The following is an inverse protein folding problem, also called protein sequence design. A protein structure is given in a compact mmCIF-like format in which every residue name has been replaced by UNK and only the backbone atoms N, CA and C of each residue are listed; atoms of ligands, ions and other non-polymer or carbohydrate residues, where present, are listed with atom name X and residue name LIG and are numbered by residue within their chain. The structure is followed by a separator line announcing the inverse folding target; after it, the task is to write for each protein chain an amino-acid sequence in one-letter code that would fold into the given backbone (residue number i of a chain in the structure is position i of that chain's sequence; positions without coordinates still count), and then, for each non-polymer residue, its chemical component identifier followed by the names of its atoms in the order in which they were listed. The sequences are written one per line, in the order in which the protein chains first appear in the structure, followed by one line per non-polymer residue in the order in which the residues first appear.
data_IF_157621596371
#
_entry.id   IF_157621596371
#
_cell.length_a   1.000
_cell.length_b   1.000
_cell.length_c   1.000
_cell.angle_alpha   90.00
_cell.angle_beta   90.00
_cell.angle_gamma   90.00
#
_symmetry.space_group_name_H-M   'P 1'
#
loop_
_entity.id
_entity.type
_entity.pdbx_description
1 polymer ?
#
# COMPACT_ATOMS: atom_id res chain seq x y z
N UNK A 1 14.29 7.69 3.56
CA UNK A 1 14.81 6.14 3.85
C UNK A 1 15.01 4.59 3.03
N UNK A 2 15.94 4.08 2.68
CA UNK A 2 15.97 2.58 2.20
C UNK A 2 15.32 1.92 3.02
N UNK A 3 14.08 0.85 2.36
CA UNK A 3 13.33 -0.10 3.53
C UNK A 3 14.47 -1.30 2.87
N UNK A 4 14.31 -2.39 3.29
CA UNK A 4 14.87 -3.76 2.76
C UNK A 4 13.79 -4.78 3.32
N UNK A 5 13.70 -6.20 2.20
CA UNK A 5 13.42 -7.24 3.09
C UNK A 5 14.18 -8.02 4.61
N UNK A 6 13.48 -7.99 5.54
CA UNK A 6 13.78 -8.73 6.29
C UNK A 6 15.26 -10.06 6.44
N UNK A 7 14.80 -11.05 4.98
CA UNK A 7 15.41 -11.86 4.47
C UNK A 7 16.41 -11.27 3.51
N UNK A 8 17.36 -11.39 2.89
CA UNK A 8 17.98 -11.34 1.45
C UNK A 8 18.99 -12.13 0.76
N UNK A 9 17.83 -12.71 -0.13
CA UNK A 9 18.13 -14.00 -1.28
C UNK A 9 19.06 -12.97 -1.72
N UNK A 10 20.51 -13.97 -2.72
CA UNK A 10 20.66 -13.65 -4.13
C UNK A 10 20.26 -13.03 -4.92
N UNK A 11 20.47 -12.00 -5.57
CA UNK A 11 20.06 -11.49 -7.01
C UNK A 11 19.69 -12.64 -7.85
N UNK A 12 18.63 -12.13 -8.69
CA UNK A 12 18.97 -13.30 -10.20
C UNK A 12 19.09 -12.52 -10.85
N UNK A 13 20.17 -12.36 -12.23
CA UNK A 13 20.17 -11.35 -13.08
C UNK A 13 18.71 -11.21 -13.83
N UNK A 14 18.40 -9.88 -14.70
CA UNK A 14 16.92 -9.65 -15.05
C UNK A 14 15.64 -9.63 -14.15
N UNK A 15 16.03 -10.27 -12.70
CA UNK A 15 14.77 -10.16 -11.91
C UNK A 15 14.15 -8.79 -11.60
N UNK A 16 12.43 -8.67 -11.96
CA UNK A 16 12.03 -7.50 -11.40
C UNK A 16 12.36 -7.32 -9.90
N UNK A 17 12.03 -6.64 -9.20
CA UNK A 17 12.23 -5.62 -7.71
C UNK A 17 11.05 -6.38 -7.09
N UNK A 18 10.16 -6.42 -8.11
CA UNK A 18 8.86 -7.76 -7.28
C UNK A 18 9.05 -9.02 -6.77
N UNK A 19 9.71 -9.86 -8.56
CA UNK A 19 10.14 -10.95 -8.21
C UNK A 19 11.20 -10.55 -6.86
N UNK A 20 12.24 -10.26 -7.02
CA UNK A 20 12.98 -10.40 -5.90
C UNK A 20 12.23 -10.22 -4.36
N UNK A 21 11.10 -9.35 -4.20
CA UNK A 21 10.63 -8.65 -2.70
C UNK A 21 9.73 -10.17 -2.88
N UNK A 22 9.23 -10.93 -3.56
CA UNK A 22 8.25 -12.26 -3.76
C UNK A 22 9.17 -13.36 -3.29
N UNK A 23 10.09 -13.62 -3.49
CA UNK A 23 11.05 -14.95 -2.74
C UNK A 23 11.88 -14.07 -1.52
N UNK A 24 12.24 -12.61 -1.30
CA UNK A 24 12.87 -12.09 -0.01
C UNK A 24 11.65 -12.27 1.30
N UNK A 25 10.62 -12.30 1.10
CA UNK A 25 9.62 -12.10 1.59
C UNK A 25 8.41 -13.49 1.33
N UNK A 26 8.56 -14.48 1.93
CA UNK A 26 7.67 -15.43 1.67
C UNK A 26 6.50 -15.33 2.79
N UNK A 27 5.30 -14.40 2.82
CA UNK A 27 4.37 -14.64 3.59
C UNK A 27 3.78 -15.58 3.36
N UNK A 28 2.97 -15.71 4.85
CA UNK A 28 1.89 -16.49 4.57
C UNK A 28 0.75 -16.43 4.04
N UNK A 29 -0.08 -17.56 3.42
CA UNK A 29 -1.41 -17.41 2.86
C UNK A 29 -2.05 -17.51 3.98
N UNK A 30 -3.52 -17.35 3.78
CA UNK A 30 -4.51 -17.11 4.76
C UNK A 30 -4.82 -18.80 5.22
N UNK A 31 -5.01 -18.31 6.61
CA UNK A 31 -4.44 -19.46 7.66
C UNK A 31 -3.59 -19.70 8.40
N UNK A 32 -2.19 -19.16 7.90
CA UNK A 32 -0.52 -19.36 8.05
C UNK A 32 -0.41 -18.43 8.61
N UNK A 33 -1.20 -17.00 9.08
CA UNK A 33 -0.51 -15.67 9.71
C UNK A 33 -0.40 -14.96 8.74
N UNK A 34 -1.83 -14.71 7.87
CA UNK A 34 -1.83 -14.16 7.03
C UNK A 34 -2.20 -12.32 7.61
N UNK A 35 -1.63 -11.15 6.87
CA UNK A 35 -2.03 -9.98 7.55
C UNK A 35 -3.29 -9.45 6.57
N UNK A 36 -4.50 -8.82 7.17
CA UNK A 36 -4.84 -8.16 8.17
C UNK A 36 -5.43 -9.00 9.27
N UNK A 37 -5.90 -10.46 9.01
CA UNK A 37 -7.41 -10.96 9.48
C UNK A 37 -7.28 -12.40 9.57
N UNK A 38 -7.39 -13.21 10.25
CA UNK A 38 -7.45 -14.47 10.49
C UNK A 38 -9.23 -15.24 9.90
N UNK A 39 -9.05 -16.00 10.07
CA UNK A 39 -10.35 -16.89 9.55
C UNK A 39 -11.26 -16.95 10.26
N UNK A 40 -10.85 -16.70 12.06
CA UNK A 40 -12.20 -15.88 12.79
C UNK A 40 -12.03 -14.77 13.37
N UNK A 41 -11.73 -13.94 12.29
CA UNK A 41 -11.83 -12.44 12.47
C UNK A 41 -11.13 -11.83 13.23
N UNK A 42 -10.09 -12.14 13.89
CA UNK A 42 -9.06 -12.02 14.85
C UNK A 42 -8.17 -11.21 13.97
N UNK A 43 -7.67 -9.56 14.31
CA UNK A 43 -6.68 -8.69 14.03
C UNK A 43 -5.38 -9.93 14.14
N UNK A 44 -4.53 -9.37 13.05
CA UNK A 44 -3.34 -10.06 13.32
C UNK A 44 -2.36 -9.07 12.28
N UNK A 45 -1.56 -8.79 13.40
CA UNK A 45 -0.10 -7.03 13.16
C UNK A 45 0.39 -6.94 12.29
N UNK A 46 0.61 -8.38 11.44
CA UNK A 46 1.50 -8.79 10.53
C UNK A 46 1.33 -9.70 9.41
N UNK A 47 2.67 -10.14 9.42
CA UNK A 47 2.80 -11.45 8.44
C UNK A 47 3.24 -12.85 9.03
N UNK A 48 3.26 -13.71 8.85
CA UNK A 48 4.42 -14.56 9.16
C UNK A 48 5.04 -14.55 8.03
N UNK A 49 6.41 -14.93 8.34
CA UNK A 49 7.36 -14.90 6.77
C UNK A 49 8.19 -16.02 6.98
N UNK A 50 8.21 -17.17 5.92
CA UNK A 50 9.41 -18.52 5.85
C UNK A 50 10.38 -17.65 4.94
N UNK A 51 11.26 -17.83 6.24
CA UNK A 51 12.90 -17.47 5.50
C UNK A 51 13.49 -18.41 4.24
N UNK A 52 13.88 -17.58 2.79
CA UNK A 52 14.52 -18.67 2.00
C UNK A 52 15.16 -19.09 2.69
N UNK A 53 15.71 -20.40 1.41
CA UNK A 53 16.92 -21.07 1.71
C UNK A 53 18.12 -20.86 0.84
N UNK A 54 18.86 -20.91 1.14
CA UNK A 54 20.37 -20.91 0.01
C UNK A 54 20.96 -21.98 0.37
N UNK A 55 21.53 -22.86 -0.65
CA UNK A 55 22.50 -23.84 0.11
C UNK A 55 21.92 -24.86 1.05
N UNK A 56 20.76 -25.02 0.89
CA UNK A 56 20.08 -25.47 2.06
C UNK A 56 20.11 -25.41 2.94
N UNK A 57 20.59 -23.61 3.51
CA UNK A 57 20.38 -22.85 4.73
C UNK A 57 19.30 -21.84 4.71
N UNK A 58 18.62 -21.77 6.04
CA UNK A 58 17.49 -20.98 6.31
C UNK A 58 18.61 -19.39 5.94
N UNK A 59 18.08 -18.49 5.27
CA UNK A 59 18.69 -17.06 5.51
C UNK A 59 17.92 -16.33 6.97
N UNK A 60 19.24 -16.10 7.28
CA UNK A 60 19.30 -15.04 8.79
C UNK A 60 18.47 -14.01 8.24
N UNK A 61 17.61 -13.46 9.75
CA UNK A 61 16.85 -12.50 9.59
C UNK A 61 17.73 -10.95 9.70
N UNK A 62 17.52 -10.18 9.10
CA UNK A 62 18.12 -9.00 9.27
C UNK A 62 17.33 -7.54 9.30
N UNK A 63 18.20 -6.81 10.10
CA UNK A 63 17.34 -4.90 9.95
C UNK A 63 16.98 -4.76 8.53
N UNK A 64 15.84 -4.46 8.91
CA UNK A 64 14.82 -3.54 7.51
C UNK A 64 15.58 -2.45 7.24
N UNK A 65 15.76 -1.39 8.14
CA UNK A 65 16.54 -0.07 8.24
C UNK A 65 16.88 0.31 9.02
N UNK A 66 17.97 1.21 9.26
CA UNK A 66 18.59 1.75 10.06
C UNK A 66 17.91 2.10 11.27
N UNK A 67 18.39 2.16 12.35
CA UNK A 67 17.19 2.21 13.82
C UNK A 67 17.65 2.03 15.38
N UNK A 68 17.19 2.16 16.35
CA UNK A 68 17.53 1.96 17.47
C UNK A 68 17.13 0.94 18.35
N UNK A 69 17.53 -0.58 18.67
CA UNK A 69 17.32 -1.09 19.37
C UNK A 69 16.39 -0.55 20.48
N UNK A 70 14.82 -1.04 20.18
CA UNK A 70 13.82 -0.27 21.11
C UNK A 70 13.22 -1.52 22.81
N UNK A 71 13.32 -3.06 22.35
CA UNK A 71 12.86 -4.05 22.70
C UNK A 71 13.90 -4.88 22.43
N UNK A 72 14.34 -6.24 23.39
CA UNK A 72 14.43 -7.18 23.23
C UNK A 72 14.15 -8.15 23.81
N UNK A 73 13.68 -9.80 23.54
CA UNK A 73 13.90 -10.63 24.21
C UNK A 73 14.49 -12.13 23.92
N UNK A 74 15.21 -12.71 24.88
CA UNK A 74 15.85 -14.02 24.21
C UNK A 74 15.01 -15.26 24.33
N UNK A 75 14.96 -15.75 23.25
CA UNK A 75 14.26 -16.98 23.18
C UNK A 75 14.62 -17.75 24.22
N UNK A 76 13.61 -18.56 25.30
CA UNK A 76 13.43 -19.28 25.47
C UNK A 76 14.14 -20.73 25.21
N UNK A 77 14.86 -21.54 25.83
CA UNK A 77 15.17 -22.71 25.88
C UNK A 77 13.96 -23.55 24.61
N UNK A 78 14.69 -24.61 24.00
CA UNK A 78 13.18 -25.41 23.52
C UNK A 78 12.72 -26.85 24.68
N UNK A 79 11.57 -26.51 24.75
CA UNK A 79 10.50 -27.61 25.88
C UNK A 79 9.60 -28.26 25.16
N UNK A 80 10.39 -29.75 25.16
CA UNK A 80 9.70 -31.10 24.54
C UNK A 80 8.75 -31.55 25.35
N UNK A 81 8.10 -30.68 26.62
CA UNK A 81 6.83 -31.71 27.31
C UNK A 81 5.99 -31.06 26.27
N UNK A 82 4.85 -31.89 26.81
CA UNK A 82 3.70 -31.80 25.99
C UNK A 82 2.64 -30.47 26.60
N UNK A 83 2.96 -30.52 27.54
CA UNK A 83 2.24 -29.42 28.37
C UNK A 83 3.08 -27.99 28.18
N UNK A 84 4.36 -27.89 27.20
CA UNK A 84 5.02 -26.77 27.68
C UNK A 84 3.96 -25.69 27.00
N UNK A 85 4.82 -24.21 27.55
CA UNK A 85 3.62 -23.37 27.43
C UNK A 85 3.84 -22.79 26.32
N UNK A 86 4.92 -22.65 25.28
CA UNK A 86 4.95 -22.81 23.74
C UNK A 86 4.67 -23.56 23.08
N UNK A 87 4.13 -24.43 23.57
CA UNK A 87 3.40 -25.85 22.86
C UNK A 87 1.93 -25.89 22.30
N UNK A 88 1.57 -24.63 21.66
CA UNK A 88 0.13 -24.72 21.43
C UNK A 88 -0.05 -25.31 19.94
N UNK A 89 -0.10 -26.51 19.63
CA UNK A 89 0.02 -26.98 18.46
C UNK A 89 1.40 -27.00 17.78
N UNK A 90 2.66 -27.24 18.42
CA UNK A 90 3.62 -27.35 18.18
C UNK A 90 4.85 -26.34 18.57
N UNK A 91 5.84 -26.44 18.40
CA UNK A 91 6.79 -25.64 19.35
C UNK A 91 6.57 -24.13 18.51
N UNK A 92 6.76 -22.84 19.22
CA UNK A 92 7.01 -21.73 18.91
C UNK A 92 7.85 -20.80 19.61
N UNK A 93 8.71 -20.60 18.91
CA UNK A 93 9.81 -19.74 19.11
C UNK A 93 9.17 -18.70 20.02
N UNK A 94 9.98 -17.81 20.74
CA UNK A 94 9.57 -17.02 21.34
C UNK A 94 10.30 -15.57 21.59
N UNK A 95 11.55 -15.77 20.76
CA UNK A 95 12.87 -14.64 20.42
C UNK A 95 12.26 -13.53 20.33
N UNK A 96 12.26 -12.49 20.74
CA UNK A 96 11.84 -11.20 19.83
C UNK A 96 12.99 -10.09 19.88
N UNK A 97 13.18 -9.59 18.57
CA UNK A 97 13.75 -7.85 18.48
C UNK A 97 12.35 -6.65 18.10
N UNK A 98 12.79 -5.53 18.73
CA UNK A 98 11.96 -4.42 18.10
C UNK A 98 12.77 -3.29 17.81
N UNK A 99 12.59 -3.17 16.36
CA UNK A 99 13.91 -1.55 16.40
C UNK A 99 12.69 -0.52 15.97
N UNK A 100 13.64 0.63 16.66
CA UNK A 100 12.75 2.01 16.56
C UNK A 100 13.36 2.52 15.39
N UNK A 101 12.34 3.45 14.28
CA UNK A 101 13.57 3.87 13.07
C UNK A 101 12.89 5.31 13.31
N UNK A 102 13.84 6.36 12.86
CA UNK A 102 13.26 7.59 12.80
C UNK A 102 14.15 7.80 10.97
N UNK A 103 12.97 8.54 10.71
CA UNK A 103 13.37 8.90 9.41
C UNK A 103 12.46 10.06 8.77
N UNK A 104 13.61 10.94 7.29
CA UNK A 104 12.67 11.69 6.71
C UNK A 104 11.97 11.37 5.71
N UNK A 105 10.95 11.45 5.08
CA UNK A 105 10.23 11.10 4.02
C UNK A 105 10.13 11.86 2.96
N UNK A 106 10.86 13.16 3.36
CA UNK A 106 10.61 14.60 2.48
C UNK A 106 10.94 15.86 3.69
N UNK A 107 11.13 17.01 3.42
CA UNK A 107 11.16 18.33 3.98
C UNK A 107 10.23 18.61 5.19
N UNK A 108 10.85 19.66 6.06
CA UNK A 108 10.20 19.87 7.24
C UNK A 108 9.29 19.05 8.26
N UNK A 109 9.55 19.44 9.10
CA UNK A 109 8.62 18.72 10.50
C UNK A 109 7.61 17.90 9.99
N UNK A 110 6.75 17.74 9.70
CA UNK A 110 5.46 16.57 8.79
C UNK A 110 5.93 16.02 8.00
N UNK A 111 7.23 15.74 7.37
CA UNK A 111 7.97 14.68 6.81
C UNK A 111 8.97 13.72 6.94
N UNK A 112 8.73 14.04 9.00
CA UNK A 112 9.65 13.03 9.95
C UNK A 112 8.46 12.10 10.27
N UNK A 113 9.17 10.75 10.14
CA UNK A 113 8.31 9.94 10.52
C UNK A 113 9.16 8.76 11.92
N UNK A 114 8.21 8.65 12.69
CA UNK A 114 8.67 7.20 13.71
C UNK A 114 7.67 6.11 13.64
N UNK A 115 8.66 4.96 12.94
CA UNK A 115 7.86 3.89 12.93
C UNK A 115 8.71 2.81 13.36
N UNK A 116 8.15 1.55 13.95
CA UNK A 116 9.01 0.33 14.19
C UNK A 116 8.97 -0.71 13.44
N UNK A 117 9.86 -1.48 13.79
CA UNK A 117 9.92 -3.04 12.93
C UNK A 117 9.52 -4.44 14.33
N UNK A 118 8.89 -5.35 13.88
CA UNK A 118 8.89 -6.01 14.95
C UNK A 118 9.20 -7.54 14.58
N UNK A 119 10.47 -7.81 14.73
CA UNK A 119 10.65 -9.57 14.45
C UNK A 119 10.27 -10.44 15.52
N UNK A 120 9.59 -11.24 15.24
CA UNK A 120 9.26 -12.39 16.61
C UNK A 120 9.05 -13.47 16.25
N UNK A 121 9.41 -14.89 17.03
CA UNK A 121 9.56 -15.76 16.91
C UNK A 121 11.16 -16.57 16.22
N UNK A 122 12.36 -15.80 16.69
CA UNK A 122 13.29 -15.77 16.52
C UNK A 122 14.10 -17.18 17.41
N UNK A 123 14.67 -18.02 17.02
CA UNK A 123 15.17 -18.95 17.66
C UNK A 123 16.41 -18.47 18.37
N UNK A 124 16.89 -18.02 17.61
CA UNK A 124 17.90 -17.06 18.08
C UNK A 124 18.64 -15.73 17.84
N UNK A 125 18.73 -14.81 19.12
CA UNK A 125 19.24 -13.72 18.71
C UNK A 125 20.58 -13.60 18.14
N UNK A 126 21.15 -12.89 17.68
CA UNK A 126 23.16 -12.98 17.33
C UNK A 126 23.09 -11.47 17.27
N UNK A 127 23.09 -10.60 17.75
CA UNK A 127 23.09 -9.28 18.14
C UNK A 127 23.86 -9.55 18.97
N UNK A 128 25.10 -9.02 19.21
CA UNK A 128 26.34 -9.03 19.99
C UNK A 128 25.86 -8.34 21.18
N UNK A 129 25.46 -8.85 22.23
CA UNK A 129 25.41 -7.47 24.07
C UNK A 129 24.36 -6.62 23.70
N UNK A 130 22.98 -7.07 23.48
CA UNK A 130 21.98 -6.69 22.73
C UNK A 130 21.23 -5.55 23.92
N UNK A 131 21.60 -4.19 23.59
CA UNK A 131 20.88 -3.29 25.07
C UNK A 131 20.18 -1.99 24.04
N UNK A 132 19.00 -1.98 24.65
CA UNK A 132 18.32 -1.27 24.75
C UNK A 132 18.92 0.49 24.52
N UNK A 133 18.63 1.03 23.01
CA UNK A 133 19.45 1.86 22.55
C UNK A 133 20.31 1.70 21.90
N UNK A 134 21.07 0.24 21.67
CA UNK A 134 21.89 0.18 20.77
C UNK A 134 21.63 0.91 18.93
N UNK A 135 22.36 1.18 18.31
CA UNK A 135 22.06 1.04 16.87
C UNK A 135 22.43 0.15 16.44
N UNK A 136 21.80 -0.24 15.37
CA UNK A 136 21.65 -1.03 14.64
C UNK A 136 21.15 -0.54 13.10
N UNK A 137 22.16 -1.21 12.38
CA UNK A 137 22.21 -0.87 10.98
C UNK A 137 21.27 -1.37 9.87
N UNK A 138 20.49 -0.72 8.48
CA UNK A 138 20.14 -1.91 7.80
C UNK A 138 20.58 -2.88 7.29
N UNK A 139 20.38 -4.02 6.73
CA UNK A 139 20.71 -5.43 6.70
C UNK A 139 22.20 -5.92 7.81
N UNK A 140 22.17 -5.42 9.24
CA UNK A 140 22.83 -6.21 10.05
C UNK A 140 21.73 -7.74 10.40
N UNK A 141 22.46 -8.70 10.41
CA UNK A 141 22.02 -9.40 11.13
C UNK A 141 21.60 -9.65 12.67
N UNK A 142 20.42 -9.75 12.48
CA UNK A 142 19.67 -9.75 14.26
C UNK A 142 19.62 -11.18 14.90
N UNK A 143 18.77 -12.43 13.37
CA UNK A 143 19.03 -13.69 14.43
C UNK A 143 18.63 -14.85 13.40
N UNK A 144 18.02 -15.93 13.72
CA UNK A 144 17.71 -17.00 13.21
C UNK A 144 16.20 -16.61 13.07
N UNK A 145 15.22 -17.34 12.07
CA UNK A 145 13.94 -17.34 12.11
C UNK A 145 13.94 -18.78 13.17
N UNK A 146 12.53 -18.68 13.58
CA UNK A 146 12.29 -20.17 14.63
C UNK A 146 11.12 -20.80 13.95
N UNK A 147 10.34 -21.54 14.86
CA UNK A 147 9.53 -22.44 14.97
C UNK A 147 8.24 -21.37 15.35
N UNK A 148 7.44 -21.57 14.12
CA UNK A 148 5.61 -20.99 14.66
C UNK A 148 4.61 -22.25 14.20
N UNK A 149 4.09 -22.60 15.26
CA UNK A 149 2.89 -24.09 15.14
C UNK A 149 4.21 -25.11 14.53
N UNK A 150 5.45 -25.35 15.26
CA UNK A 150 6.10 -26.90 14.89
C UNK A 150 6.85 -26.24 13.46
N UNK A 151 6.16 -25.34 12.28
CA UNK A 151 6.71 -25.20 11.25
C UNK A 151 8.24 -24.20 10.97
N UNK A 152 9.12 -24.88 10.59
CA UNK A 152 10.64 -24.16 10.48
C UNK A 152 11.04 -23.83 10.01
N UNK A 153 11.62 -22.24 10.64
CA UNK A 153 11.93 -21.41 9.47
C UNK A 153 11.17 -20.32 9.48
N UNK A 154 10.46 -20.04 10.34
CA UNK A 154 9.26 -18.72 10.10
C UNK A 154 10.15 -17.89 11.52
N UNK A 155 9.15 -16.62 10.86
CA UNK A 155 9.24 -15.32 11.74
C UNK A 155 7.94 -14.46 11.46
N UNK A 156 6.83 -13.90 13.26
CA UNK A 156 6.28 -13.15 12.66
C UNK A 156 6.85 -11.84 12.60
N UNK A 157 6.43 -10.62 11.58
CA UNK A 157 7.06 -9.51 11.22
C UNK A 157 5.74 -8.67 10.89
N UNK A 158 5.87 -7.26 11.71
CA UNK A 158 5.27 -6.07 12.11
C UNK A 158 6.26 -4.76 11.58
N UNK A 159 5.20 -4.06 10.92
CA UNK A 159 5.72 -2.80 10.77
C UNK A 159 4.63 -1.76 11.37
N UNK A 160 4.91 -1.21 12.12
CA UNK A 160 3.99 -0.14 12.78
C UNK A 160 4.60 0.98 13.09
N UNK A 161 3.44 2.19 13.37
CA UNK A 161 3.12 3.52 13.69
C UNK A 161 2.32 3.93 14.71
N UNK A 162 2.82 5.34 15.91
CA UNK A 162 2.07 4.99 16.50
C UNK A 162 1.14 6.30 15.74
N UNK A 163 -0.33 6.38 16.06
CA UNK A 163 -1.30 7.20 15.58
C UNK A 163 -0.64 8.57 15.29
N UNK A 164 0.05 9.40 16.29
CA UNK A 164 0.61 10.37 15.83
C UNK A 164 1.48 10.57 14.28
N UNK A 165 1.91 9.73 13.66
CA UNK A 165 3.40 9.04 12.94
C UNK A 165 1.87 8.87 11.78
N UNK A 166 0.62 8.62 11.81
CA UNK A 166 -0.22 7.97 10.61
C UNK A 166 0.39 9.52 9.69
N UNK A 167 -0.30 9.98 10.36
CA UNK A 167 -0.61 12.06 9.30
C UNK A 167 0.46 12.19 8.74
N UNK A 168 1.83 11.57 9.25
CA UNK A 168 2.85 12.25 9.02
C UNK A 168 3.33 11.04 7.70
N UNK A 169 3.19 9.79 7.59
CA UNK A 169 3.60 8.44 6.68
C UNK A 169 2.42 9.09 5.54
N UNK A 170 1.61 9.00 5.39
CA UNK A 170 0.18 9.09 4.53
C UNK A 170 -0.53 10.29 4.11
N UNK A 171 -0.08 11.50 4.77
CA UNK A 171 -0.46 12.46 4.40
C UNK A 171 -2.06 13.04 4.62
N UNK A 172 -2.49 11.89 5.47
CA UNK A 172 -4.20 12.49 5.34
C UNK A 172 -4.63 11.63 6.92
N UNK A 173 -5.38 11.90 7.55
CA UNK A 173 -6.05 11.59 8.79
C UNK A 173 -7.70 10.74 8.36
N UNK A 174 -8.26 11.23 6.76
CA UNK A 174 -9.72 10.83 6.42
C UNK A 174 -9.04 9.27 5.68
N UNK A 175 -10.83 8.85 5.37
CA UNK A 175 -10.08 7.31 4.82
C UNK A 175 -9.61 8.14 3.10
N UNK A 176 -9.94 9.19 2.49
CA UNK A 176 -10.48 9.63 1.26
C UNK A 176 -9.78 10.96 1.19
N UNK A 177 -8.58 11.14 0.09
CA UNK A 177 -7.97 12.20 -0.01
C UNK A 177 -9.23 13.37 -0.04
N UNK A 178 -9.07 14.66 -0.14
CA UNK A 178 -10.02 15.60 -0.88
C UNK A 178 -9.54 16.17 -1.78
N UNK A 179 -9.78 15.18 -3.06
CA UNK A 179 -8.74 15.43 -3.79
C UNK A 179 -9.51 16.62 -4.68
N UNK A 180 -11.13 17.16 -5.27
CA UNK A 180 -11.46 17.87 -6.31
C UNK A 180 -11.05 19.27 -5.71
N UNK A 181 -10.53 19.35 -4.66
CA UNK A 181 -10.62 20.99 -3.78
C UNK A 181 -8.87 21.01 -3.66
N UNK A 182 -8.30 20.12 -3.02
CA UNK A 182 -6.76 20.66 -2.19
C UNK A 182 -5.63 19.33 -2.82
N UNK A 183 -4.67 20.14 -3.66
CA UNK A 183 -3.58 19.20 -3.82
C UNK A 183 -3.16 18.40 -2.74
N UNK A 184 -2.11 17.31 -2.91
CA UNK A 184 -1.55 16.89 -1.93
C UNK A 184 -0.10 17.71 -1.35
N UNK A 185 0.36 17.01 -0.46
CA UNK A 185 1.47 17.37 0.32
C UNK A 185 3.14 17.68 -0.68
N UNK A 186 3.76 18.89 -0.15
CA UNK A 186 4.42 19.48 -1.04
C UNK A 186 5.72 18.92 -0.56
N UNK A 187 5.73 18.87 1.21
CA UNK A 187 7.38 18.90 2.20
C UNK A 187 7.34 16.87 1.15
N UNK A 188 6.56 16.27 1.10
CA UNK A 188 6.85 14.98 0.74
C UNK A 188 6.06 14.61 -0.96
N UNK A 189 7.32 14.60 -1.62
CA UNK A 189 6.93 14.34 -3.02
C UNK A 189 7.86 13.14 -3.78
N UNK A 190 7.04 11.73 -4.04
CA UNK A 190 7.81 10.65 -4.98
C UNK A 190 7.00 10.33 -5.21
N UNK A 191 7.71 9.23 -6.48
CA UNK A 191 6.76 8.02 -7.02
C UNK A 191 6.35 8.75 -8.55
N UNK A 192 4.94 8.72 -8.52
CA UNK A 192 4.35 8.96 -10.29
C UNK A 192 3.86 9.95 -9.51
N UNK A 193 3.32 10.88 -10.44
CA UNK A 193 2.49 12.03 -10.01
C UNK A 193 1.12 12.22 -10.58
N UNK A 194 0.27 12.45 -9.95
CA UNK A 194 -0.91 12.32 -10.01
C UNK A 194 -2.22 13.52 -10.57
N UNK A 195 -2.81 13.75 -10.69
CA UNK A 195 -3.57 15.14 -11.07
C UNK A 195 -4.87 14.89 -11.46
N UNK A 196 -6.20 15.65 -10.70
CA UNK A 196 -7.39 15.13 -10.88
C UNK A 196 -7.78 16.46 -12.02
N UNK A 197 -8.65 16.20 -13.20
CA UNK A 197 -8.78 16.93 -13.95
C UNK A 197 -10.48 17.00 -13.58
N UNK A 198 -11.22 17.98 -13.10
CA UNK A 198 -12.62 18.55 -13.06
C UNK A 198 -13.17 18.69 -14.68
N UNK A 199 -14.07 18.42 -14.79
CA UNK A 199 -15.37 18.19 -16.37
C UNK A 199 -15.00 19.48 -17.10
N UNK A 200 -14.94 20.38 -16.54
CA UNK A 200 -14.70 21.96 -17.08
C UNK A 200 -13.33 21.80 -17.99
N UNK A 201 -12.45 21.34 -17.38
CA UNK A 201 -11.16 20.97 -18.11
C UNK A 201 -11.11 20.66 -19.34
N UNK A 202 -10.74 22.15 -20.56
CA UNK A 202 -11.13 21.97 -21.61
C UNK A 202 -9.58 21.14 -22.42
N UNK A 203 -9.87 20.15 -23.30
CA UNK A 203 -8.75 19.44 -24.32
C UNK A 203 -8.57 20.25 -25.42
N UNK A 204 -7.55 20.31 -26.02
CA UNK A 204 -7.24 20.99 -27.05
C UNK A 204 -6.54 20.44 -28.20
N UNK A 205 -6.93 20.39 -29.63
CA UNK A 205 -6.63 19.65 -30.73
C UNK A 205 -5.00 19.62 -31.01
N UNK A 206 -4.63 21.14 -30.48
CA UNK A 206 -2.87 21.10 -30.74
C UNK A 206 -2.23 21.74 -29.15
N UNK A 207 -0.85 21.41 -29.86
CA UNK A 207 -0.07 21.36 -28.77
C UNK A 207 -0.43 23.33 -28.84
N UNK A 208 -0.02 23.89 -27.54
CA UNK A 208 0.24 25.49 -27.32
C UNK A 208 1.36 26.17 -28.39
N UNK A 209 1.01 27.36 -29.08
CA UNK A 209 1.64 28.43 -29.65
C UNK A 209 2.59 28.84 -28.63
N UNK A 210 2.42 28.88 -27.25
CA UNK A 210 3.85 29.09 -26.12
C UNK A 210 3.48 28.39 -24.98
N UNK A 211 4.40 27.93 -24.36
CA UNK A 211 3.80 26.86 -23.83
C UNK A 211 3.76 27.31 -21.92
N UNK A 212 4.22 28.44 -21.80
CA UNK A 212 3.80 29.07 -20.67
C UNK A 212 2.20 29.69 -20.79
N UNK A 213 1.77 30.40 -21.73
CA UNK A 213 0.38 30.43 -21.75
C UNK A 213 -0.42 29.79 -21.11
N UNK A 214 -1.50 30.15 -20.65
CA UNK A 214 -2.75 29.60 -19.80
C UNK A 214 -3.79 28.98 -20.62
N UNK A 215 -4.23 29.69 -21.85
CA UNK A 215 -4.90 29.78 -23.39
C UNK A 215 -4.24 28.99 -24.59
N UNK A 216 -4.85 27.94 -25.29
CA UNK A 216 -4.86 27.39 -25.78
C UNK A 216 -5.44 28.18 -27.15
N UNK A 217 -4.83 28.68 -28.69
CA UNK A 217 -6.12 29.20 -29.37
C UNK A 217 -6.41 28.39 -30.42
N UNK A 218 -6.29 26.99 -30.37
CA UNK A 218 -6.86 25.83 -30.98
C UNK A 218 -7.85 25.49 -30.95
N UNK A 219 -8.51 24.62 -31.34
CA UNK A 219 -10.08 24.11 -31.41
C UNK A 219 -10.01 23.30 -30.34
N UNK A 220 -10.92 23.62 -29.38
CA UNK A 220 -11.43 22.49 -28.11
C UNK A 220 -12.15 21.20 -28.68
N UNK A 221 -10.97 20.37 -28.57
CA UNK A 221 -11.78 18.75 -29.29
C UNK A 221 -12.35 17.95 -28.53
N UNK A 222 -12.19 18.24 -27.12
CA UNK A 222 -12.54 17.14 -26.04
C UNK A 222 -12.44 18.21 -24.62
N UNK A 223 -14.45 17.55 -23.85
CA UNK A 223 -14.71 18.24 -22.48
C UNK A 223 -15.28 16.80 -22.10
N UNK A 224 -14.39 16.06 -21.00
CA UNK A 224 -14.83 15.11 -19.79
C UNK A 224 -16.55 15.41 -19.66
N UNK A 225 -16.89 14.05 -19.68
CA UNK A 225 -18.12 13.95 -18.94
C UNK A 225 -18.46 14.24 -17.94
N UNK A 226 -17.41 13.87 -17.01
CA UNK A 226 -16.88 13.36 -15.78
C UNK A 226 -15.68 13.95 -15.02
N UNK A 227 -15.12 13.77 -13.97
CA UNK A 227 -13.76 14.52 -13.75
C UNK A 227 -12.69 13.12 -14.14
N UNK A 228 -11.28 13.03 -13.98
CA UNK A 228 -10.42 11.80 -14.79
C UNK A 228 -8.80 12.46 -13.87
N UNK A 229 -8.96 11.28 -13.47
CA UNK A 229 -7.05 10.80 -13.30
C UNK A 229 -6.14 10.82 -13.92
N UNK A 230 -5.11 11.60 -14.30
CA UNK A 230 -4.18 11.31 -14.70
C UNK A 230 -2.75 10.97 -13.81
N UNK A 231 -2.26 10.01 -14.35
CA UNK A 231 -1.26 9.58 -13.70
C UNK A 231 0.06 9.74 -14.51
N UNK A 232 1.27 10.70 -14.42
CA UNK A 232 2.28 11.23 -15.16
C UNK A 232 3.83 10.11 -14.36
N UNK A 233 3.86 8.96 -14.79
CA UNK A 233 4.81 8.05 -14.37
C UNK A 233 6.13 8.40 -15.35
N UNK A 234 7.30 8.57 -14.88
CA UNK A 234 8.88 8.41 -15.18
C UNK A 234 9.74 6.79 -15.24
N UNK A 235 9.73 6.73 -16.13
CA UNK A 235 11.21 5.34 -16.68
C UNK A 235 11.31 4.97 -17.35
N UNK A 236 12.77 4.46 -17.12
CA UNK A 236 14.38 4.46 -17.88
C UNK A 236 13.97 5.22 -19.01
N UNK A 237 14.25 6.63 -18.84
CA UNK A 237 14.43 7.86 -19.66
C UNK A 237 12.80 8.35 -20.60
N UNK A 238 11.63 7.74 -20.24
CA UNK A 238 10.02 7.81 -20.91
C UNK A 238 9.21 8.30 -19.88
N UNK A 239 8.44 9.22 -20.18
CA UNK A 239 7.20 10.31 -19.15
C UNK A 239 6.18 9.17 -20.08
N UNK A 240 5.35 8.37 -19.25
CA UNK A 240 4.20 7.92 -19.61
C UNK A 240 3.20 8.68 -19.28
N UNK A 241 1.96 8.73 -19.98
CA UNK A 241 0.58 9.63 -18.74
C UNK A 241 -0.58 8.77 -19.25
N UNK A 242 -0.97 8.02 -18.27
CA UNK A 242 -2.23 7.34 -17.84
C UNK A 242 -3.47 7.67 -17.85
N UNK A 243 -4.43 7.76 -18.27
CA UNK A 243 -5.56 8.30 -18.11
C UNK A 243 -6.33 7.60 -17.47
N UNK A 244 -7.59 7.60 -16.51
CA UNK A 244 -8.29 7.03 -15.99
C UNK A 244 -9.39 7.78 -15.24
N UNK A 245 -11.08 6.89 -15.11
CA UNK A 245 -12.12 7.25 -14.87
C UNK A 245 -11.73 7.77 -12.93
N UNK A 246 -12.92 8.15 -12.58
CA UNK A 246 -13.39 8.08 -11.07
C UNK A 246 -13.02 6.90 -10.44
N UNK A 247 -13.59 5.41 -10.94
CA UNK A 247 -13.51 4.14 -10.76
C UNK A 247 -12.23 3.66 -11.00
N UNK A 248 -11.40 4.47 -11.75
CA UNK A 248 -9.97 3.53 -11.50
C UNK A 248 -9.69 2.75 -13.47
N UNK A 249 -10.92 2.70 -14.09
CA UNK A 249 -11.01 2.62 -15.72
C UNK A 249 -9.65 3.06 -16.28
N UNK A 250 -9.09 2.72 -16.81
CA UNK A 250 -7.85 2.98 -17.87
C UNK A 250 -8.00 3.31 -18.91
N UNK A 251 -8.72 5.10 -19.30
CA UNK A 251 -8.97 5.22 -20.47
C UNK A 251 -8.15 5.16 -21.91
N UNK A 252 -7.11 5.00 -21.40
CA UNK A 252 -5.74 4.73 -22.64
C UNK A 252 -4.68 5.49 -21.72
N UNK A 253 -3.28 5.49 -22.69
CA UNK A 253 -2.20 5.70 -22.30
C UNK A 253 -1.52 6.81 -23.37
N UNK A 254 -0.51 7.83 -23.16
CA UNK A 254 0.23 8.56 -23.81
C UNK A 254 1.61 8.78 -23.40
N UNK A 255 2.59 8.49 -24.46
CA UNK A 255 3.85 8.87 -24.35
C UNK A 255 4.49 10.08 -24.63
N UNK A 256 4.87 10.91 -23.91
CA UNK A 256 5.99 11.59 -24.73
C UNK A 256 6.88 11.51 -25.22
N UNK A 257 7.60 12.21 -26.08
CA UNK A 257 8.79 12.27 -26.60
C UNK A 257 10.25 11.29 -26.52
N UNK A 258 10.82 10.72 -27.47
CA UNK A 258 11.66 9.50 -26.82
C UNK A 258 12.53 10.25 -25.89
N UNK A 259 13.15 9.88 -25.21
CA UNK A 259 14.05 10.21 -23.84
C UNK A 259 13.53 11.36 -22.87
N UNK A 260 11.97 11.82 -22.70
CA UNK A 260 12.28 13.33 -22.41
C UNK A 260 12.19 13.22 -20.93
N UNK A 261 12.68 12.26 -20.10
CA UNK A 261 12.93 12.05 -19.00
C UNK A 261 14.45 12.72 -18.78
N UNK A 262 14.88 11.85 -19.51
CA UNK A 262 16.77 12.25 -19.44
C UNK A 262 16.96 14.11 -20.20
N UNK A 263 16.37 14.16 -21.25
CA UNK A 263 15.92 15.58 -21.60
C UNK A 263 15.15 16.55 -21.03
N UNK A 264 14.38 16.67 -19.52
CA UNK A 264 13.97 17.49 -18.94
C UNK A 264 14.38 18.78 -18.47
N UNK A 265 15.92 19.21 -18.79
CA UNK A 265 16.55 19.67 -18.20
C UNK A 265 16.01 20.83 -19.48
N UNK A 266 17.04 20.22 -20.81
CA UNK A 266 16.95 21.20 -22.53
C UNK A 266 15.57 21.53 -22.38
N UNK A 267 14.28 20.49 -21.94
CA UNK A 267 13.24 20.79 -22.02
C UNK A 267 12.81 21.82 -21.38
N UNK A 268 13.12 22.34 -19.62
CA UNK A 268 12.78 22.88 -19.13
C UNK A 268 13.43 24.57 -19.39
N UNK A 269 14.58 24.53 -20.00
CA UNK A 269 15.27 25.84 -20.62
C UNK A 269 14.75 26.33 -21.86
N UNK A 270 14.48 25.77 -22.47
CA UNK A 270 13.20 26.16 -24.01
C UNK A 270 12.11 26.30 -23.30
N UNK A 271 11.38 25.52 -22.46
CA UNK A 271 9.86 26.40 -22.28
C UNK A 271 9.73 26.81 -21.46
N UNK A 272 10.55 27.17 -20.23
CA UNK A 272 10.71 28.02 -19.49
C UNK A 272 11.79 29.30 -19.41
N UNK A 273 12.24 29.73 -20.40
CA UNK A 273 13.59 30.92 -20.52
C UNK A 273 14.01 31.31 -19.22
N UNK A 274 12.71 32.16 -19.02
CA UNK A 274 12.44 32.78 -17.58
C UNK A 274 12.92 32.48 -16.03
N UNK A 275 13.07 31.34 -15.82
CA UNK A 275 12.84 30.21 -15.02
C UNK A 275 13.49 28.60 -15.03
N UNK A 276 14.00 28.42 -15.41
CA UNK A 276 14.23 27.20 -16.04
C UNK A 276 13.93 25.93 -14.86
N UNK A 277 14.47 26.14 -13.77
CA UNK A 277 14.43 25.41 -12.45
C UNK A 277 13.21 25.16 -12.01
N UNK A 278 12.35 26.44 -11.74
CA UNK A 278 10.72 25.91 -11.32
C UNK A 278 9.75 25.35 -12.75
N UNK A 279 10.30 25.53 -14.09
CA UNK A 279 9.68 24.76 -14.90
C UNK A 279 10.34 23.15 -15.04
N UNK A 280 11.38 22.73 -14.77
CA UNK A 280 11.84 21.55 -14.68
C UNK A 280 10.99 20.85 -13.21
N UNK A 281 10.76 21.59 -12.36
CA UNK A 281 9.52 20.96 -11.10
C UNK A 281 8.60 20.57 -11.61
N UNK A 282 7.85 22.11 -12.24
CA UNK A 282 6.99 21.60 -13.51
C UNK A 282 6.51 20.60 -13.84
N UNK A 283 7.68 20.67 -14.65
CA UNK A 283 7.38 19.36 -15.38
C UNK A 283 7.56 18.30 -15.05
N UNK A 284 8.65 18.23 -13.88
CA UNK A 284 8.95 16.84 -12.93
C UNK A 284 7.39 16.58 -11.98
N UNK A 285 7.25 17.31 -11.38
CA UNK A 285 6.77 17.08 -10.47
C UNK A 285 4.72 17.50 -10.55
N UNK A 286 4.37 18.31 -11.31
CA UNK A 286 3.56 18.63 -11.69
C UNK A 286 3.25 19.91 -11.13
N UNK A 287 4.23 20.25 -10.43
CA UNK A 287 4.13 21.56 -9.22
C UNK A 287 5.35 22.09 -8.90
N UNK A 288 5.97 23.36 -8.67
CA UNK A 288 7.26 23.80 -8.00
C UNK A 288 7.03 23.15 -6.52
N UNK A 289 8.27 23.04 -6.59
CA UNK A 289 8.39 22.61 -4.33
C UNK A 289 9.29 23.12 -3.88
N UNK A 290 10.61 23.54 -4.77
CA UNK A 290 11.76 24.62 -4.27
C UNK A 290 11.09 25.83 -3.93
N UNK A 291 11.92 26.74 -3.73
CA UNK A 291 11.88 28.73 -3.69
C UNK A 291 11.96 29.28 -4.60
N UNK A 292 11.95 28.80 -6.31
CA UNK A 292 11.93 29.33 -7.14
C UNK A 292 10.24 29.74 -7.75
N UNK A 293 10.31 30.96 -8.13
CA UNK A 293 8.97 31.12 -8.86
C UNK A 293 8.59 30.94 -10.46
N UNK A 294 7.73 30.28 -10.83
CA UNK A 294 7.15 30.60 -12.28
C UNK A 294 7.25 31.82 -12.90
N UNK A 295 7.58 31.52 -14.39
CA UNK A 295 7.52 33.35 -14.81
C UNK A 295 7.02 32.75 -16.02
N UNK A 296 5.66 33.41 -16.66
CA UNK A 296 4.78 33.88 -15.67
C UNK A 296 4.22 33.03 -14.41
N UNK A 297 3.63 33.44 -13.50
CA UNK A 297 3.41 33.05 -11.48
C UNK A 297 2.45 31.47 -12.21
N UNK A 298 1.43 32.16 -13.30
CA UNK A 298 0.47 31.15 -13.46
C UNK A 298 0.53 30.26 -14.80
N UNK A 299 2.24 29.76 -14.79
CA UNK A 299 2.90 29.44 -16.17
C UNK A 299 2.31 28.25 -16.80
N UNK A 300 1.89 27.82 -17.79
CA UNK A 300 0.97 26.26 -18.05
C UNK A 300 1.81 25.12 -17.91
N UNK A 301 1.01 24.05 -17.44
CA UNK A 301 1.63 22.56 -18.15
C UNK A 301 0.98 21.68 -18.67
N UNK A 302 1.70 22.22 -20.19
CA UNK A 302 0.64 21.56 -21.15
C UNK A 302 1.37 20.14 -21.81
N UNK A 303 0.13 19.01 -20.94
CA UNK A 303 0.54 18.08 -21.62
C UNK A 303 -0.72 16.88 -22.63
N UNK A 304 0.28 16.51 -23.58
CA UNK A 304 -1.01 15.58 -24.09
C UNK A 304 -1.27 13.53 -23.33
N UNK A 305 -2.49 13.85 -23.60
CA UNK A 305 -3.51 12.78 -22.68
C UNK A 305 -4.39 12.06 -23.41
N UNK A 306 -4.55 10.59 -22.89
CA UNK A 306 -5.29 9.90 -23.71
C UNK A 306 -7.03 9.91 -23.22
N UNK A 307 -7.87 10.48 -23.85
CA UNK A 307 -9.48 9.85 -23.55
C UNK A 307 -9.73 8.76 -23.87
N UNK A 308 -11.03 8.55 -24.14
CA UNK A 308 -11.71 7.18 -24.67
C UNK A 308 -11.66 7.36 -26.08
N UNK A 309 -12.11 8.45 -26.51
CA UNK A 309 -12.07 8.57 -28.48
C UNK A 309 -10.81 9.44 -29.01
N UNK A 310 -9.54 9.46 -28.08
CA UNK A 310 -8.79 9.90 -28.86
C UNK A 310 -8.01 10.90 -27.96
N UNK A 311 -6.43 11.38 -28.35
CA UNK A 311 -5.98 12.36 -27.63
C UNK A 311 -5.94 14.14 -27.72
N UNK A 312 -5.56 14.34 -26.67
CA UNK A 312 -6.18 16.05 -26.70
C UNK A 312 -4.76 17.00 -25.55
N UNK A 313 -4.53 17.86 -25.80
CA UNK A 313 -3.47 18.32 -25.10
C UNK A 313 -4.46 19.33 -23.95
N UNK A 314 -3.79 19.33 -22.91
CA UNK A 314 -4.36 19.89 -21.56
C UNK A 314 -3.25 20.54 -20.40
N UNK A 315 -4.16 21.41 -19.69
CA UNK A 315 -3.00 21.86 -18.86
C UNK A 315 -2.59 21.74 -17.44
N UNK A 316 -2.24 20.82 -16.90
CA UNK A 316 -2.25 19.65 -15.78
C UNK A 316 -1.83 21.18 -14.70
N UNK A 317 -1.36 22.22 -15.02
CA UNK A 317 -1.26 23.21 -13.66
C UNK A 317 -2.36 24.17 -14.05
N UNK A 318 -3.54 24.12 -14.42
CA UNK A 318 -5.00 25.05 -14.30
C UNK A 318 -5.14 25.15 -12.89
N UNK A 319 -5.64 26.24 -12.61
CA UNK A 319 -6.55 26.91 -11.18
C UNK A 319 -7.83 25.77 -10.67
N UNK A 320 -7.59 24.78 -11.54
CA UNK A 320 -9.14 23.93 -11.12
C UNK A 320 -8.69 22.46 -11.02
N UNK A 321 -7.35 22.50 -11.39
CA UNK A 321 -6.74 21.31 -11.43
C UNK A 321 -6.17 20.56 -10.28
N UNK A 322 -5.99 19.89 -9.28
CA UNK A 322 -5.15 19.34 -8.51
C UNK A 322 -4.02 18.43 -8.35
N UNK A 323 -2.78 18.20 -7.75
CA UNK A 323 -1.78 18.00 -8.02
C UNK A 323 -1.26 16.54 -6.57
N UNK A 324 -1.19 15.66 -7.24
CA UNK A 324 -0.50 14.52 -5.68
C UNK A 324 0.36 13.70 -6.39
N UNK A 325 1.16 12.80 -5.25
CA UNK A 325 2.11 11.83 -5.86
C UNK A 325 2.17 10.58 -5.24
N UNK A 326 2.57 9.29 -5.03
CA UNK A 326 2.60 8.22 -4.09
C UNK A 326 2.87 8.63 -2.98
N UNK A 327 3.44 9.42 -2.57
CA UNK A 327 3.38 10.51 -1.04
C UNK A 327 2.49 10.61 -0.28
N UNK A 328 0.99 10.40 -1.54
CA UNK A 328 -0.32 11.14 -0.83
C UNK A 328 -1.24 9.68 -0.65
N UNK A 329 -0.95 8.89 -0.75
CA UNK A 329 -1.33 7.20 -0.63
C UNK A 329 -2.57 7.60 -1.30
N UNK A 330 -2.83 7.66 -2.56
CA UNK A 330 -4.36 8.72 -3.55
C UNK A 330 -5.04 7.20 -3.25
N UNK A 331 -6.27 6.89 -2.79
CA UNK A 331 -7.62 6.05 -2.78
C UNK A 331 -7.89 5.53 -4.55
N UNK A 332 -7.66 6.64 -5.67
CA UNK A 332 -7.63 6.13 -6.99
C UNK A 332 -6.56 5.17 -7.17
N UNK A 333 -5.50 5.07 -7.06
CA UNK A 333 -4.16 4.30 -6.88
C UNK A 333 -4.38 2.59 -5.74
N UNK A 334 -5.37 2.32 -5.33
CA UNK A 334 -6.10 1.36 -4.61
C UNK A 334 -5.78 1.55 -3.17
N UNK A 335 -5.00 2.33 -2.43
CA UNK A 335 -4.50 2.99 -1.14
C UNK A 335 -5.66 3.36 -0.08
N UNK A 336 -6.03 2.63 0.80
CA UNK A 336 -7.39 2.47 1.54
C UNK A 336 -6.59 2.43 3.24
N UNK A 337 -7.27 3.60 4.26
CA UNK A 337 -7.30 3.76 5.23
C UNK A 337 -8.36 3.25 5.85
N UNK A 338 -8.12 2.00 6.67
CA UNK A 338 -9.35 1.63 7.29
C UNK A 338 -8.97 1.66 8.99
N UNK A 339 -9.53 2.37 9.99
CA UNK A 339 -9.89 3.29 11.11
C UNK A 339 -11.12 2.90 11.28
N UNK A 340 -11.55 1.85 11.39
CA UNK A 340 -13.04 2.07 11.76
C UNK A 340 -13.40 0.90 12.66
N UNK A 341 -12.70 0.32 13.33
CA UNK A 341 -12.80 -0.64 14.53
C UNK A 341 -11.89 -0.12 15.74
N UNK A 342 -12.77 0.40 16.92
CA UNK A 342 -12.39 0.81 17.99
C UNK A 342 -12.26 0.53 18.85
N UNK A 343 -12.79 -1.33 19.35
CA UNK A 343 -12.86 -2.20 20.38
C UNK A 343 -11.31 -1.94 20.54
N UNK A 344 -11.24 -3.05 21.65
CA UNK A 344 -10.14 -3.54 22.15
C UNK A 344 -10.22 -4.87 22.20
N UNK A 345 -10.73 -5.54 21.90
CA UNK A 345 -10.56 -7.12 21.85
C UNK A 345 -9.76 -7.98 21.06
N UNK A 346 -9.18 -7.14 19.84
CA UNK A 346 -8.58 -7.13 19.05
C UNK A 346 -9.27 -8.58 17.76
N UNK A 347 -10.70 -8.45 17.86
CA UNK A 347 -11.47 -9.12 17.12
C UNK A 347 -11.78 -7.83 15.82
N UNK A 348 -11.45 -8.37 14.27
CA UNK A 348 -12.05 -7.47 13.79
C UNK A 348 -13.49 -6.99 13.65
N UNK A 349 -14.31 -5.89 13.89
CA UNK A 349 -15.75 -5.31 14.08
C UNK A 349 -15.37 -4.16 12.31
N UNK A 350 -14.46 -3.89 12.06
CA UNK A 350 -14.33 -2.84 10.97
C UNK A 350 -15.27 -3.32 9.91
N UNK A 351 -16.48 -1.99 10.12
CA UNK A 351 -17.66 -2.34 8.94
C UNK A 351 -16.87 -2.24 7.70
N UNK A 352 -15.80 -1.28 7.33
CA UNK A 352 -15.38 -1.58 5.88
C UNK A 352 -14.93 -2.31 5.40
N UNK A 353 -13.95 -2.80 6.12
CA UNK A 353 -13.54 -4.46 5.99
C UNK A 353 -14.70 -5.68 5.22
N UNK A 354 -15.47 -5.41 6.30
CA UNK A 354 -16.52 -6.25 6.06
C UNK A 354 -17.18 -6.19 4.71
N UNK A 355 -17.50 -5.17 4.71
CA UNK A 355 -18.34 -4.82 3.26
C UNK A 355 -17.18 -5.25 2.11
N UNK A 356 -15.91 -4.66 1.88
CA UNK A 356 -14.75 -5.03 0.92
C UNK A 356 -15.07 -6.49 0.59
N UNK A 357 -15.12 -7.40 1.45
CA UNK A 357 -14.25 -8.34 1.52
C UNK A 357 -16.07 -9.58 1.29
N UNK A 358 -17.41 -8.72 1.71
CA UNK A 358 -18.36 -9.53 1.65
C UNK A 358 -18.82 -10.18 2.55
N UNK A 359 -18.06 -10.16 4.04
CA UNK A 359 -17.98 -11.23 4.96
C UNK A 359 -19.35 -11.56 5.74
N UNK A 360 -20.59 -10.35 5.49
CA UNK A 360 -21.67 -10.35 6.01
C UNK A 360 -22.92 -11.19 5.13
N UNK A 361 -22.42 -11.22 3.69
CA UNK A 361 -23.34 -12.06 2.98
C UNK A 361 -23.35 -13.63 3.10
N UNK A 362 -24.09 -13.79 3.42
CA UNK A 362 -24.39 -15.82 3.58
C UNK A 362 -24.83 -16.43 2.54
N UNK A 363 -24.26 -16.90 2.05
CA UNK A 363 -24.27 -17.81 0.77
C UNK A 363 -25.12 -18.50 0.24
N UNK A 364 -26.24 -19.04 1.66
CA UNK A 364 -27.47 -19.77 1.62
C UNK A 364 -28.29 -18.73 2.22
N UNK A 365 -28.53 -17.42 2.86
CA UNK A 365 -29.48 -16.98 2.90
C UNK A 365 -28.76 -15.25 3.06
N UNK A 366 -28.63 -14.36 1.19
CA UNK A 366 -27.57 -13.41 1.34
C UNK A 366 -28.76 -12.16 1.95
N UNK A 367 -28.38 -11.44 2.60
CA UNK A 367 -29.50 -10.46 2.91
C UNK A 367 -29.85 -8.72 2.11
N UNK A 368 -31.03 -9.43 1.26
CA UNK A 368 -31.68 -8.52 0.25
C UNK A 368 -32.61 -9.73 -0.99
N UNK A 369 -33.35 -10.04 -0.36
CA UNK A 369 -34.33 -10.41 -1.20
C UNK A 369 -35.80 -10.32 -0.68
N UNK A 370 -36.67 -9.42 -1.81
CA UNK A 370 -38.13 -9.66 -0.24
C UNK A 370 -39.00 -10.85 -0.71
N UNK A 371 -39.16 -11.52 0.58
CA UNK A 371 -39.90 -12.77 0.50
C UNK A 371 -40.71 -13.17 -0.96
N UNK A 372 -41.14 -12.17 -1.46
CA UNK A 372 -41.88 -11.90 -2.94
C UNK A 372 -41.22 -12.16 -4.02
N UNK A 373 -40.18 -12.31 -3.71
CA UNK A 373 -39.17 -12.67 -5.21
C UNK A 373 -38.76 -14.59 -5.00
N UNK A 374 -38.21 -14.62 -3.74
CA UNK A 374 -38.53 -15.92 -3.69
C UNK A 374 -38.92 -16.47 -3.53
N UNK A 375 -40.14 -16.69 -4.01
CA UNK A 375 -41.52 -17.30 -4.14
C UNK A 375 -41.31 -17.74 -5.77
N UNK A 376 -40.82 -16.93 -6.51
CA UNK A 376 -40.89 -17.14 -7.99
C UNK A 376 -39.84 -17.57 -8.79
N UNK A 377 -38.77 -18.67 -8.13
CA UNK A 377 -37.83 -18.70 -8.44
C UNK A 377 -38.04 -20.31 -8.74
N UNK A 378 -37.65 -20.90 -10.13
CA UNK A 378 -37.90 -22.34 -10.79
C UNK A 378 -37.47 -23.45 -9.58
N UNK A 379 -36.59 -23.12 -8.96
CA UNK A 379 -35.23 -23.93 -8.50
C UNK A 379 -35.28 -24.39 -7.08
N UNK A 380 -35.87 -24.16 -6.18
CA UNK A 380 -36.26 -24.53 -4.68
C UNK A 380 -36.86 -26.18 -4.71
N UNK A 381 -36.79 -27.52 -5.76
CA UNK A 381 -37.33 -28.70 -5.50
C UNK A 381 -36.53 -29.29 -4.99
N UNK A 382 -34.92 -28.53 -4.35
CA UNK A 382 -33.97 -29.11 -3.45
C UNK A 382 -33.93 -28.06 -1.92
N UNK A 383 -35.16 -28.07 -1.40
CA UNK A 383 -34.28 -27.84 -0.04
C UNK A 383 -33.45 -28.85 0.56
N UNK A 384 -31.97 -28.86 0.72
CA UNK A 384 -31.34 -29.77 1.79
C UNK A 384 -32.07 -30.29 3.06
N UNK A 385 -32.37 -31.49 2.91
CA UNK A 385 -33.28 -32.01 4.13
C UNK A 385 -32.50 -30.88 5.29
N UNK A 386 -32.85 -30.84 6.59
CA UNK A 386 -32.11 -30.19 7.40
C UNK A 386 -31.04 -31.26 8.11
N UNK A 387 -29.93 -31.46 8.21
CA UNK A 387 -29.13 -32.97 8.37
C UNK A 387 -29.77 -33.08 10.12
N UNK A 388 -30.92 -33.96 10.25
CA UNK A 388 -31.14 -34.99 11.51
C UNK A 388 -30.12 -35.56 11.57
N UNK A 389 -28.49 -35.07 12.00
CA UNK A 389 -27.99 -35.91 12.74
C UNK A 389 -27.09 -34.88 13.59
N UNK A 390 -26.98 -35.53 14.97
CA UNK A 390 -26.44 -34.76 16.14
C UNK A 390 -24.94 -34.26 15.68
N UNK A 391 -25.12 -32.64 15.68
CA UNK A 391 -23.41 -32.75 16.24
C UNK A 391 -22.88 -31.87 14.40
N UNK A 392 -23.78 -31.47 13.56
CA UNK A 392 -23.41 -30.79 12.14
C UNK A 392 -23.08 -29.17 13.03
N UNK A 393 -21.25 -29.29 13.60
CA UNK A 393 -20.62 -28.07 13.36
C UNK A 393 -21.05 -27.21 14.08
N UNK A 394 -20.76 -26.30 15.62
CA UNK A 394 -20.99 -25.09 15.86
C UNK A 394 -21.09 -23.84 15.11
N UNK A 395 -21.76 -22.91 15.67
CA UNK A 395 -21.99 -21.89 14.86
C UNK A 395 -20.75 -21.03 14.72
N UNK A 396 -19.56 -21.01 15.53
CA UNK A 396 -18.19 -20.07 15.26
C UNK A 396 -17.62 -21.54 14.02
N UNK A 397 -17.71 -22.65 13.95
CA UNK A 397 -17.12 -23.57 13.40
C UNK A 397 -17.54 -22.79 11.54
N UNK A 398 -19.13 -22.87 11.88
CA UNK A 398 -19.59 -22.75 10.10
C UNK A 398 -19.64 -20.69 9.85
N UNK A 399 -19.19 -20.15 10.69
CA UNK A 399 -18.51 -18.77 10.32
C UNK A 399 -17.30 -18.65 9.90
N UNK A 400 -16.14 -19.81 10.67
CA UNK A 400 -15.16 -19.61 10.29
C UNK A 400 -14.66 -20.40 9.09
N UNK A 401 -15.25 -21.09 8.70
CA UNK A 401 -15.27 -21.96 7.25
C UNK A 401 -16.20 -21.11 6.55
N UNK A 402 -17.06 -19.88 6.39
CA UNK A 402 -17.47 -19.23 5.29
C UNK A 402 -16.04 -17.95 5.18
N UNK A 403 -15.61 -17.98 6.33
CA UNK A 403 -15.01 -16.93 6.32
C UNK A 403 -13.26 -17.15 5.50
N UNK A 404 -12.83 -18.51 5.55
CA UNK A 404 -11.73 -18.86 5.04
C UNK A 404 -12.17 -19.03 3.22
N UNK A 405 -13.36 -19.26 2.84
CA UNK A 405 -13.64 -19.42 1.76
C UNK A 405 -13.72 -17.91 1.11
N UNK A 406 -14.03 -17.01 1.70
CA UNK A 406 -13.53 -15.38 1.37
C UNK A 406 -12.29 -15.11 1.45
N UNK A 407 -11.68 -15.02 2.39
CA UNK A 407 -10.57 -14.71 2.46
C UNK A 407 -8.97 -15.56 1.68
N UNK A 408 -9.26 -16.32 1.35
CA UNK A 408 -8.53 -17.46 0.79
C UNK A 408 -8.67 -17.14 -1.20
N UNK A 409 -9.69 -16.45 -1.17
CA UNK A 409 -9.91 -16.45 -2.55
C UNK A 409 -8.96 -14.99 -2.92
N UNK A 410 -7.91 -15.03 -4.46
CA UNK A 410 -7.24 -13.73 -4.68
C UNK A 410 -7.73 -12.67 -5.02
N UNK A 411 -9.08 -12.40 -5.50
CA UNK A 411 -9.96 -11.53 -5.47
C UNK A 411 -10.02 -10.57 -4.12
N UNK A 412 -9.65 -11.30 -3.08
CA UNK A 412 -9.70 -10.83 -1.46
C UNK A 412 -8.51 -10.57 -1.41
N UNK A 413 -7.08 -11.50 -1.61
CA UNK A 413 -6.00 -10.50 -1.30
C UNK A 413 -5.69 -9.56 -1.94
N UNK A 414 -5.92 -9.57 -3.33
CA UNK A 414 -5.58 -8.29 -3.97
C UNK A 414 -6.18 -7.05 -3.24
N UNK A 415 -7.89 -6.96 -2.76
CA UNK A 415 -8.38 -5.81 -1.63
C UNK A 415 -7.76 -5.57 -0.64
N UNK A 416 -6.95 -6.20 -0.34
CA UNK A 416 -5.95 -6.06 1.37
C UNK A 416 -4.93 -5.62 1.34
N UNK A 417 -4.16 -5.72 -0.25
CA UNK A 417 -2.28 -5.38 -0.81
C UNK A 417 -1.96 -3.83 -0.46
N UNK A 418 -3.02 -2.88 -0.62
CA UNK A 418 -2.62 -1.76 -0.46
C UNK A 418 -3.89 -1.10 1.02
N UNK A 419 -4.10 -2.12 1.96
CA UNK A 419 -4.52 -1.40 3.13
C UNK A 419 -3.91 -0.93 4.15
N UNK A 420 -4.31 0.37 4.57
CA UNK A 420 -3.12 0.69 5.98
C UNK A 420 -4.39 0.45 7.14
N UNK A 421 -3.83 -0.41 7.89
CA UNK A 421 -5.08 -0.75 9.07
C UNK A 421 -4.35 0.13 10.27
N UNK A 422 -5.87 0.93 10.98
CA UNK A 422 -5.70 1.09 12.62
C UNK A 422 -6.28 0.23 13.28
N UNK A 423 -5.98 -0.47 14.12
CA UNK A 423 -6.58 -1.51 15.15
C UNK A 423 -6.36 -1.76 16.43
N UNK A 424 -6.45 -2.06 17.31
CA UNK A 424 -6.14 -2.83 19.11
C UNK A 424 -4.21 -3.29 18.64
N UNK A 425 -3.52 -2.88 19.15
CA UNK A 425 -2.36 -4.09 18.80
C UNK A 425 -1.96 -4.05 20.44
N UNK A 426 -1.04 -5.53 20.72
CA UNK A 426 -0.64 -5.53 21.86
C UNK A 426 0.53 -5.01 22.60
N UNK A 427 1.04 -3.96 21.21
CA UNK A 427 1.85 -2.83 21.29
C UNK A 427 1.41 -1.23 21.76
N UNK A 428 -0.14 -1.32 21.71
CA UNK A 428 -0.69 0.22 22.30
C UNK A 428 -0.40 -0.01 24.16
N UNK A 429 0.10 0.96 24.43
CA UNK A 429 0.35 1.31 25.89
C UNK A 429 1.15 2.38 26.32
#
# INVERSE_FOLDING_TARGET
MLISPPFLPAPTAGESDEAYLNRAMLCGEPGDGFFPISFDLNWHGGTHLKAPKEAGRALPVRAIADGTLAYFREPAPVDTSEDAPLNYSGWTDNGCIVLRHETEIGEGANSKVVFYSIYMHLSKITVKDPKKGMQIYRKEVLGEAGKIYGAENKIHFEIIADDSQVKNLIGRTERELSYQTISGRRESCWGDMYFYLPPEVLGYAERPGQWTDTNNMSSCVRLPADGLFVRMSYSRGQCLLSTFTLDGECLGEQKEEKNFEYNLYETSVDRFPDCPSAGYELLRFGRVLGSDALAPTNAAHWRKIAFSDGNAWVNLNSSTVTCFSDADFPQWSGWKLVDDDADEDSHCQSPYLRELLKLDEDPLYPPSRNIVEISKAPDFKHVPAKPEEDHVYSKSYRIKKHNQEIIEKESSKEKLKRCIFKFPSEWGG
#
